data_IF_868129054630
#
_entry.id   IF_868129054630
#
_cell.length_a   1.000
_cell.length_b   1.000
_cell.length_c   1.000
_cell.angle_alpha   90.00
_cell.angle_beta   90.00
_cell.angle_gamma   90.00
#
_symmetry.space_group_name_H-M   'P 1'
#
loop_
_entity.id
_entity.type
_entity.pdbx_description
1 polymer ?
#
# COMPACT_ATOMS: atom_id res chain seq x y z
N UNK A 1 8.10 -0.62 0.02
CA UNK A 1 7.23 0.03 -0.97
C UNK A 1 6.71 -1.05 -1.44
N UNK A 2 5.95 -0.61 -2.64
CA UNK A 2 5.25 -1.67 -3.61
C UNK A 2 4.39 -3.13 -2.83
N UNK A 3 5.41 -3.92 -3.08
CA UNK A 3 5.17 -5.30 -2.66
C UNK A 3 5.36 -5.77 -1.44
N UNK A 4 6.74 -4.82 -0.65
CA UNK A 4 7.04 -4.93 0.35
C UNK A 4 5.92 -3.89 1.54
N UNK A 5 5.09 -3.25 1.08
CA UNK A 5 3.81 -2.74 1.10
C UNK A 5 2.59 -3.40 1.57
N UNK A 6 2.62 -3.88 0.21
CA UNK A 6 1.81 -5.27 0.15
C UNK A 6 2.11 -6.38 1.17
N UNK A 7 2.86 -6.58 1.16
CA UNK A 7 3.37 -7.95 2.33
C UNK A 7 2.86 -7.16 3.89
N UNK A 8 3.57 -6.29 4.29
CA UNK A 8 3.48 -5.33 5.18
C UNK A 8 1.52 -5.45 5.77
N UNK A 9 0.80 -5.04 4.83
CA UNK A 9 -0.50 -4.96 4.82
C UNK A 9 -1.23 -6.50 5.12
N UNK A 10 -0.82 -7.07 4.07
CA UNK A 10 -0.57 -8.59 4.83
C UNK A 10 -0.84 -9.10 6.21
N UNK A 11 0.73 -8.82 6.18
CA UNK A 11 1.22 -9.57 7.80
C UNK A 11 0.48 -8.28 8.76
N UNK A 12 -0.08 -7.36 8.68
CA UNK A 12 -0.97 -6.84 10.10
C UNK A 12 -2.14 -7.39 10.00
N UNK A 13 -2.73 -7.89 8.87
CA UNK A 13 -3.72 -8.12 8.78
C UNK A 13 -4.19 -10.05 9.97
N UNK A 14 -2.96 -11.01 9.23
CA UNK A 14 -2.54 -12.24 9.94
C UNK A 14 -2.32 -12.56 11.41
N UNK A 15 -1.70 -10.90 11.98
CA UNK A 15 -1.12 -11.09 13.05
C UNK A 15 -1.50 -9.64 13.76
N UNK A 16 -2.66 -9.03 14.20
CA UNK A 16 -3.19 -8.47 14.72
C UNK A 16 -2.79 -7.52 16.14
N UNK A 17 -2.52 -9.20 16.42
CA UNK A 17 -1.57 -9.07 18.08
C UNK A 17 -0.49 -8.44 18.36
N UNK A 18 0.04 -8.61 16.91
CA UNK A 18 1.79 -8.33 17.24
C UNK A 18 2.29 -7.04 16.35
N UNK A 19 1.36 -6.87 15.54
CA UNK A 19 1.59 -5.24 14.48
C UNK A 19 0.53 -4.10 15.74
N UNK A 20 1.31 -2.95 16.03
CA UNK A 20 0.69 -2.29 16.73
C UNK A 20 -0.07 -0.93 15.13
N UNK A 21 1.12 -0.61 14.65
CA UNK A 21 0.32 0.18 12.89
C UNK A 21 1.18 -0.40 12.23
N UNK A 22 0.99 -0.07 11.06
CA UNK A 22 1.79 -0.11 9.70
C UNK A 22 1.90 0.92 8.81
N UNK A 23 2.94 1.36 8.41
CA UNK A 23 3.30 2.16 7.26
C UNK A 23 4.00 1.48 5.74
N UNK A 24 2.63 2.21 5.21
CA UNK A 24 3.23 1.40 3.55
C UNK A 24 3.26 2.68 2.50
N UNK A 25 3.98 2.51 2.10
CA UNK A 25 4.94 3.11 0.85
C UNK A 25 4.69 2.84 -0.34
N UNK A 26 3.40 3.33 -1.36
CA UNK A 26 3.01 3.09 -2.63
C UNK A 26 2.38 1.69 -2.80
N UNK A 27 1.54 1.07 -1.44
CA UNK A 27 1.21 -0.15 -1.74
C UNK A 27 -0.06 -0.43 -3.00
N UNK A 28 0.64 -1.88 -3.50
CA UNK A 28 -0.78 -2.30 -4.13
C UNK A 28 -1.71 -2.97 -3.68
N UNK A 29 -2.99 -3.00 -4.36
CA UNK A 29 -4.13 -3.36 -3.99
C UNK A 29 -3.79 -4.49 -4.33
N UNK A 30 -4.50 -4.97 -6.06
CA UNK A 30 -4.20 -5.80 -7.14
C UNK A 30 -3.40 -5.74 -8.07
N UNK A 31 -2.78 -7.13 -7.96
CA UNK A 31 -1.29 -7.04 -8.68
C UNK A 31 -1.59 -6.61 -10.12
N UNK A 32 -2.43 -7.29 -10.75
CA UNK A 32 -3.12 -7.13 -12.18
C UNK A 32 -2.92 -5.93 -12.54
N UNK A 33 -4.32 -5.18 -12.10
CA UNK A 33 -4.07 -3.43 -11.93
C UNK A 33 -3.07 -2.84 -11.71
N UNK A 34 -1.87 -3.29 -11.03
CA UNK A 34 -1.13 -2.26 -10.65
C UNK A 34 0.40 -2.54 -11.84
N UNK A 35 0.44 -4.06 -12.64
CA UNK A 35 0.80 -4.08 -13.23
C UNK A 35 0.42 -3.69 -14.86
N UNK A 36 -1.22 -3.40 -14.82
CA UNK A 36 -1.61 -2.85 -16.29
C UNK A 36 -1.79 -1.20 -15.98
N UNK A 37 -1.52 -0.38 -15.18
CA UNK A 37 -1.22 1.09 -15.13
C UNK A 37 0.44 1.36 -15.36
N UNK A 38 1.40 0.40 -14.67
CA UNK A 38 2.59 0.46 -14.98
C UNK A 38 2.73 0.67 -16.15
N UNK A 39 2.62 -0.36 -16.95
CA UNK A 39 2.43 -0.69 -18.55
C UNK A 39 2.06 0.07 -19.04
N UNK A 40 0.70 0.55 -18.53
CA UNK A 40 0.43 1.83 -19.48
C UNK A 40 0.75 3.22 -19.34
N UNK A 41 1.34 3.25 -18.83
CA UNK A 41 1.89 4.73 -18.29
C UNK A 41 3.75 4.78 -18.59
N UNK A 42 4.34 3.26 -18.60
CA UNK A 42 5.92 3.53 -19.04
C UNK A 42 6.05 2.69 -20.75
N UNK A 43 5.16 1.91 -21.18
CA UNK A 43 5.27 0.72 -22.22
C UNK A 43 4.28 1.28 -23.05
N UNK A 44 4.02 1.81 -24.56
CA UNK A 44 3.01 1.87 -25.71
C UNK A 44 2.16 0.45 -26.02
N UNK A 45 2.56 -0.50 -25.40
CA UNK A 45 1.87 -1.41 -25.93
C UNK A 45 2.15 -2.59 -25.04
N UNK A 46 0.44 -2.75 -24.37
CA UNK A 46 0.22 -3.28 -22.94
C UNK A 46 -0.33 -5.00 -23.37
N UNK A 47 -1.45 -5.04 -23.99
CA UNK A 47 -1.83 -6.10 -23.47
C UNK A 47 -1.66 -7.77 -23.44
N UNK A 48 -0.65 -8.04 -24.74
CA UNK A 48 0.19 -8.92 -25.40
C UNK A 48 0.81 -9.03 -23.84
N UNK A 49 2.25 -8.77 -22.93
CA UNK A 49 2.97 -8.95 -22.04
C UNK A 49 2.04 -8.92 -21.21
N UNK A 50 1.14 -8.49 -21.01
CA UNK A 50 0.49 -8.12 -19.49
C UNK A 50 -0.46 -9.90 -19.45
N UNK A 51 -0.85 -10.06 -20.76
CA UNK A 51 -1.43 -11.83 -20.85
C UNK A 51 -0.09 -12.90 -20.53
N UNK A 52 0.91 -12.38 -21.09
CA UNK A 52 2.19 -13.81 -21.05
C UNK A 52 2.95 -13.36 -20.04
N UNK A 53 3.08 -12.30 -19.10
CA UNK A 53 2.95 -12.45 -17.61
C UNK A 53 2.26 -12.85 -16.75
N UNK A 54 0.70 -12.87 -17.12
CA UNK A 54 -0.64 -13.61 -16.23
C UNK A 54 0.25 -15.41 -16.60
N UNK A 55 0.37 -15.43 -18.09
CA UNK A 55 0.20 -17.10 -17.86
C UNK A 55 1.52 -17.51 -17.63
N UNK A 56 2.44 -16.97 -18.11
CA UNK A 56 4.07 -17.28 -17.01
C UNK A 56 3.67 -17.87 -15.68
N UNK A 57 3.04 -16.89 -15.12
CA UNK A 57 2.68 -16.95 -13.83
C UNK A 57 2.14 -18.09 -12.84
N UNK A 58 1.12 -17.99 -13.85
CA UNK A 58 0.04 -19.27 -13.86
C UNK A 58 0.54 -20.65 -13.77
N UNK A 59 1.48 -20.86 -14.92
CA UNK A 59 2.65 -21.89 -15.42
C UNK A 59 3.35 -22.06 -14.31
N UNK A 60 4.31 -21.42 -14.13
CA UNK A 60 5.58 -21.78 -13.33
C UNK A 60 4.86 -21.62 -11.84
N UNK A 61 4.13 -20.43 -11.03
CA UNK A 61 3.59 -20.54 -9.94
C UNK A 61 2.63 -20.49 -9.55
N UNK A 62 1.58 -21.35 -10.08
CA UNK A 62 -0.22 -21.64 -10.39
C UNK A 62 -0.80 -20.54 -9.91
N UNK A 63 -0.76 -19.37 -9.63
CA UNK A 63 -1.55 -18.78 -9.83
C UNK A 63 -1.36 -17.27 -10.94
N UNK A 64 -2.79 -16.42 -10.90
CA UNK A 64 -2.81 -15.47 -11.93
C UNK A 64 -2.71 -14.00 -11.04
N UNK A 65 -2.21 -12.74 -12.20
CA UNK A 65 -1.74 -12.00 -11.22
C UNK A 65 -2.91 -10.84 -10.49
N UNK A 66 -4.16 -11.09 -11.17
CA UNK A 66 -5.44 -11.03 -10.53
C UNK A 66 -5.66 -11.73 -9.31
N UNK A 67 -5.36 -12.86 -8.75
CA UNK A 67 -6.04 -13.84 -7.72
C UNK A 67 -4.95 -13.30 -6.32
N UNK A 68 -3.86 -12.23 -6.80
CA UNK A 68 -3.17 -11.66 -5.86
C UNK A 68 -4.08 -10.41 -5.26
N UNK A 69 -5.07 -9.91 -4.59
CA UNK A 69 -5.47 -9.27 -4.31
C UNK A 69 -6.08 -9.12 -2.80
N UNK A 70 -5.39 -7.78 -1.79
CA UNK A 70 -5.04 -7.70 -0.86
C UNK A 70 -6.72 -6.73 -0.26
N UNK A 71 -7.59 -6.84 -0.86
CA UNK A 71 -8.85 -5.98 -0.58
C UNK A 71 -9.44 -6.41 0.51
N UNK A 72 -9.74 -7.96 0.72
CA UNK A 72 -10.23 -8.43 2.03
C UNK A 72 -9.34 -8.60 3.18
N UNK A 73 -7.91 -8.19 2.93
CA UNK A 73 -7.08 -8.41 4.09
C UNK A 73 -6.84 -6.89 5.00
N UNK A 74 -7.11 -5.95 3.79
CA UNK A 74 -7.26 -4.38 4.64
C UNK A 74 -8.84 -4.49 5.13
N UNK A 75 -9.55 -4.66 4.31
CA UNK A 75 -10.80 -4.69 5.01
C UNK A 75 -10.95 -5.02 6.51
N UNK A 76 -10.36 -6.10 6.35
CA UNK A 76 -10.51 -7.62 7.77
C UNK A 76 -9.37 -6.97 9.02
N UNK A 77 -8.26 -6.14 8.59
CA UNK A 77 -7.64 -5.85 9.38
C UNK A 77 -7.76 -4.30 10.24
N UNK A 78 -8.10 -4.89 11.79
CA UNK A 78 -8.17 -3.71 12.81
C UNK A 78 -6.92 -2.64 13.28
N UNK A 79 -5.92 -2.90 12.17
CA UNK A 79 -4.52 -2.29 12.49
C UNK A 79 -4.72 -1.05 11.82
N UNK A 80 -4.03 0.23 12.50
CA UNK A 80 -4.22 1.26 12.30
C UNK A 80 -3.03 1.55 10.92
N UNK A 81 -3.11 2.73 9.93
CA UNK A 81 -2.67 2.20 8.88
C UNK A 81 -2.20 4.11 8.19
N UNK A 82 -0.87 4.28 8.06
CA UNK A 82 -0.24 5.12 7.43
C UNK A 82 -0.18 5.05 6.11
N UNK A 83 -0.76 5.13 5.06
CA UNK A 83 -0.12 5.32 3.68
C UNK A 83 0.93 6.63 2.91
N UNK A 84 1.81 6.22 2.66
CA UNK A 84 2.55 7.11 1.67
C UNK A 84 2.58 7.01 0.24
N UNK A 85 2.26 8.14 -0.67
CA UNK A 85 1.54 7.76 -2.03
C UNK A 85 2.68 9.73 -2.63
N UNK A 86 3.05 9.04 -3.57
CA UNK A 86 3.43 10.16 -4.82
C UNK A 86 2.38 10.59 -5.84
N UNK A 87 2.33 11.92 -5.81
CA UNK A 87 1.04 12.21 -7.18
C UNK A 87 1.48 12.25 -8.57
N UNK A 88 3.05 11.55 -8.65
CA UNK A 88 3.53 10.93 -10.01
C UNK A 88 4.26 10.46 -9.93
N UNK A 89 3.39 9.00 -9.28
CA UNK A 89 3.75 7.44 -9.09
C UNK A 89 3.15 7.19 -10.12
N UNK A 90 4.28 6.51 -11.38
CA UNK A 90 4.01 6.05 -12.90
C UNK A 90 4.08 4.35 -12.42
N UNK A 91 4.14 4.24 -11.90
CA UNK A 91 4.50 1.88 -11.23
C UNK A 91 3.14 1.91 -10.40
N UNK A 92 2.50 2.35 -9.73
CA UNK A 92 1.23 2.06 -8.52
C UNK A 92 0.36 3.36 -8.57
N UNK A 93 -0.51 3.33 -9.03
CA UNK A 93 -2.06 4.58 -8.97
C UNK A 93 -1.74 5.36 -7.63
N UNK A 94 -1.52 6.58 -7.56
CA UNK A 94 -1.88 6.95 -6.26
C UNK A 94 -3.26 6.53 -5.97
N UNK A 95 -4.43 6.49 -6.76
CA UNK A 95 -5.87 6.06 -5.82
C UNK A 95 -5.75 4.76 -5.34
N UNK A 96 -4.88 3.98 -5.60
CA UNK A 96 -4.52 2.79 -5.03
C UNK A 96 -4.84 3.12 -3.49
N UNK A 97 -4.21 4.21 -2.60
CA UNK A 97 -4.16 4.47 -1.67
C UNK A 97 -5.45 5.07 -0.71
N UNK A 98 -6.36 5.70 -2.07
CA UNK A 98 -7.91 6.15 -1.55
C UNK A 98 -8.35 5.21 -1.49
N UNK A 99 -7.88 3.40 -2.15
CA UNK A 99 -9.19 2.41 -2.28
C UNK A 99 -8.55 1.65 -0.98
N UNK A 100 -7.37 1.70 -0.42
CA UNK A 100 -7.22 0.91 0.86
C UNK A 100 -7.93 1.72 1.47
N UNK A 101 -8.07 3.08 1.75
CA UNK A 101 -8.45 3.98 3.05
C UNK A 101 -10.35 4.16 3.35
N UNK A 102 -10.81 3.79 2.11
CA UNK A 102 -12.38 3.44 1.93
C UNK A 102 -12.33 1.88 2.51
N UNK A 103 -12.07 1.21 1.99
CA UNK A 103 -12.02 -0.34 1.86
C UNK A 103 -11.84 -0.83 4.12
N UNK A 104 -10.40 0.01 4.34
CA UNK A 104 -9.73 -0.10 5.50
C UNK A 104 -10.93 -0.21 6.86
N UNK A 105 -10.88 -1.40 7.47
CA UNK A 105 -11.98 -1.49 8.82
C UNK A 105 -11.87 -0.39 9.66
N UNK A 106 -9.68 -0.34 9.64
CA UNK A 106 -9.24 0.35 10.95
C UNK A 106 -9.13 1.80 10.47
N UNK A 107 -8.60 2.76 11.35
CA UNK A 107 -8.38 4.07 11.20
C UNK A 107 -6.74 3.98 9.72
N UNK A 108 -7.22 4.74 9.04
CA UNK A 108 -6.11 5.02 7.27
C UNK A 108 -6.11 6.47 7.15
N UNK A 109 -4.72 6.62 7.71
CA UNK A 109 -4.56 8.32 7.05
C UNK A 109 -2.99 8.02 5.46
N UNK A 110 -3.50 9.04 5.23
CA UNK A 110 -3.14 9.14 4.13
C UNK A 110 -2.35 10.53 3.78
N UNK A 111 -0.77 10.30 3.50
CA UNK A 111 0.44 11.45 2.94
C UNK A 111 0.47 11.49 2.03
N UNK A 112 -0.09 12.27 1.29
CA UNK A 112 -0.12 12.31 -0.20
C UNK A 112 1.46 13.56 -0.67
N UNK A 113 2.62 12.91 -0.77
CA UNK A 113 3.57 13.71 -1.51
C UNK A 113 3.47 14.50 -3.11
N UNK A 114 3.28 15.82 -3.02
CA UNK A 114 3.26 16.67 -4.60
C UNK A 114 4.34 15.99 -4.89
N UNK A 115 4.24 15.63 -6.56
CA UNK A 115 5.85 15.73 -7.43
C UNK A 115 6.42 14.56 -6.51
N UNK A 116 5.94 13.60 -5.41
CA UNK A 116 6.50 12.26 -5.37
C UNK A 116 6.74 11.39 -6.74
N UNK A 117 7.89 10.33 -6.71
CA UNK A 117 7.39 9.54 -8.04
C UNK A 117 7.80 8.22 -6.99
N UNK A 118 7.66 7.23 -7.86
CA UNK A 118 8.06 6.02 -7.11
C UNK A 118 9.74 5.62 -6.59
N UNK A 119 9.22 4.86 -5.66
CA UNK A 119 10.87 4.57 -5.11
C UNK A 119 11.62 5.63 -4.43
N UNK A 120 11.07 6.96 -4.71
CA UNK A 120 11.75 8.16 -4.09
C UNK A 120 11.16 9.05 -2.95
N UNK A 121 10.13 8.67 -2.40
CA UNK A 121 9.76 9.41 -1.32
C UNK A 121 10.30 9.91 -0.64
N UNK A 122 11.01 8.90 0.28
CA UNK A 122 11.83 9.33 1.34
C UNK A 122 12.95 9.61 1.23
N UNK A 123 13.89 9.19 -0.11
CA UNK A 123 14.96 9.87 -0.36
C UNK A 123 14.61 11.93 -0.75
N UNK A 124 13.69 11.77 -1.21
CA UNK A 124 13.43 13.08 -1.41
C UNK A 124 12.36 14.04 -0.47
N UNK A 125 11.76 13.64 0.14
CA UNK A 125 10.62 13.59 1.44
C UNK A 125 11.14 13.55 2.65
N UNK A 126 12.21 12.88 3.20
CA UNK A 126 12.43 12.42 4.24
C UNK A 126 11.75 13.30 5.48
N UNK A 127 11.96 14.28 5.79
CA UNK A 127 11.36 15.67 6.39
C UNK A 127 10.13 15.75 6.58
N UNK A 128 9.25 15.72 5.44
CA UNK A 128 8.25 15.60 5.76
C UNK A 128 7.42 14.03 5.62
N UNK A 129 7.97 12.89 5.67
CA UNK A 129 7.74 12.10 6.31
C UNK A 129 7.80 11.20 7.29
N UNK A 130 9.06 11.86 8.01
CA UNK A 130 9.49 11.88 9.12
C UNK A 130 8.39 12.30 9.93
N UNK A 131 8.19 13.56 9.88
CA UNK A 131 6.64 14.30 10.64
C UNK A 131 5.85 13.31 10.97
N UNK A 132 5.28 13.21 9.66
CA UNK A 132 3.73 12.63 9.15
C UNK A 132 4.21 10.92 10.43
N UNK A 133 5.14 10.43 9.95
CA UNK A 133 5.24 9.17 10.63
C UNK A 133 5.15 9.46 12.46
N UNK A 134 6.16 10.37 12.57
CA UNK A 134 6.25 10.56 14.07
C UNK A 134 4.59 11.30 14.82
N UNK A 135 3.77 12.24 13.92
CA UNK A 135 2.39 12.33 14.31
C UNK A 135 1.74 11.32 14.13
N UNK A 136 1.66 10.58 13.22
CA UNK A 136 0.98 9.32 13.68
C UNK A 136 1.07 8.33 14.34
N UNK A 137 1.99 7.79 14.74
CA UNK A 137 2.56 7.12 15.78
C UNK A 137 2.39 8.06 17.09
N UNK A 138 2.36 9.27 17.15
CA UNK A 138 2.18 10.43 18.52
C UNK A 138 0.77 10.19 18.87
N UNK A 139 -0.11 10.04 17.83
CA UNK A 139 -1.40 10.39 18.23
C UNK A 139 -2.09 8.33 18.32
N UNK A 140 -1.23 7.72 17.65
CA UNK A 140 -1.98 6.02 18.25
C UNK A 140 -1.17 5.92 19.63
N UNK A 141 -0.44 6.36 20.34
CA UNK A 141 0.31 5.83 21.81
C UNK A 141 -0.69 6.75 22.51
N UNK A 142 -1.05 8.11 22.66
CA UNK A 142 -1.88 9.43 23.33
C UNK A 142 -3.18 8.47 23.45
N UNK A 143 -4.02 7.66 22.43
CA UNK A 143 -5.12 6.80 22.01
C UNK A 143 -5.23 6.02 23.07
N UNK A 144 -4.15 4.78 23.11
CA UNK A 144 -3.84 3.85 23.71
C UNK A 144 -3.72 3.98 25.56
N UNK A 145 -2.88 5.38 25.87
CA UNK A 145 -2.91 5.70 26.51
C UNK A 145 -3.91 5.96 27.74
N UNK A 146 -5.42 7.15 26.76
CA UNK A 146 -6.45 7.20 27.12
C UNK A 146 -7.42 5.68 27.65
N UNK A 147 -7.13 4.71 27.02
CA UNK A 147 -8.29 3.67 27.30
C UNK A 147 -7.21 2.87 28.19
N UNK A 148 -6.19 2.83 28.75
CA UNK A 148 -5.75 2.16 29.84
C UNK A 148 -6.17 3.22 31.07
N UNK A 149 -6.68 4.29 31.35
CA UNK A 149 -6.84 5.06 32.11
C UNK A 149 -8.56 4.73 33.12
N UNK A 150 -9.40 4.03 31.73
CA UNK A 150 -10.58 3.97 32.55
C UNK A 150 -10.97 2.85 33.00
#
# INVERSE_FOLDING_TARGET
DTLGAAAALMASADYPEQVAFTVAESPVVNLYDAAEYMMKNQFSSIPLFLWIGDWYSYKEYGFHLKDVDLSDAVQESDTPLLILCGSKDTVVDPENAVSIQKASGADCQILGIEDGTHGLLYAKHSDEIEQSIDHFIGEYINNQQQLVVE
#
